data_IF_431068240486
#
_entry.id   IF_431068240486
#
_cell.length_a   1.000
_cell.length_b   1.000
_cell.length_c   1.000
_cell.angle_alpha   90.00
_cell.angle_beta   90.00
_cell.angle_gamma   90.00
#
_symmetry.space_group_name_H-M   'P 1'
#
loop_
_entity.id
_entity.type
_entity.pdbx_description
1 polymer ?
#
# COMPACT_ATOMS: atom_id res chain seq x y z
N UNK A 1 3.08 5.95 34.40
CA UNK A 1 3.58 6.91 33.51
C UNK A 1 4.34 5.94 32.61
N UNK A 2 3.99 6.46 30.99
CA UNK A 2 4.35 5.45 30.22
C UNK A 2 5.72 6.82 30.43
N UNK A 3 7.01 5.98 30.73
CA UNK A 3 8.08 6.98 30.61
C UNK A 3 9.10 6.15 29.46
N UNK A 4 9.01 7.30 28.55
CA UNK A 4 10.37 7.15 27.46
C UNK A 4 10.45 6.15 26.38
N UNK A 5 9.31 5.35 25.52
CA UNK A 5 9.33 5.10 24.07
C UNK A 5 10.88 5.99 23.69
N UNK A 6 12.02 5.15 23.45
CA UNK A 6 13.37 6.30 22.40
C UNK A 6 12.12 6.38 21.01
N UNK A 7 12.81 7.72 20.47
CA UNK A 7 12.04 8.33 19.43
C UNK A 7 12.20 7.13 18.24
N UNK A 8 13.11 5.92 18.16
CA UNK A 8 13.25 4.72 17.19
C UNK A 8 12.25 3.86 17.50
N UNK A 9 11.87 3.56 18.60
CA UNK A 9 10.87 2.65 19.18
C UNK A 9 8.95 3.02 18.50
N UNK A 10 8.49 4.11 18.47
CA UNK A 10 7.69 4.26 17.38
C UNK A 10 7.69 3.92 15.92
N UNK A 11 8.35 4.18 15.03
CA UNK A 11 9.04 3.32 13.55
C UNK A 11 8.26 2.00 13.51
N UNK A 12 8.75 0.67 14.37
CA UNK A 12 8.48 -0.58 14.27
C UNK A 12 7.00 -0.73 13.84
N UNK A 13 6.97 -1.46 13.01
CA UNK A 13 5.80 -2.44 12.31
C UNK A 13 6.02 -3.30 12.42
N UNK A 14 4.00 -4.60 12.36
CA UNK A 14 4.05 -5.56 12.34
C UNK A 14 3.33 -6.32 11.09
N UNK A 15 3.65 -7.29 10.28
CA UNK A 15 2.93 -7.25 9.20
C UNK A 15 1.63 -8.60 9.95
N UNK A 16 0.73 -8.26 9.73
CA UNK A 16 -0.35 -9.07 9.86
C UNK A 16 -0.48 -10.16 8.54
N UNK A 17 -0.67 -11.46 8.86
CA UNK A 17 -1.01 -12.71 7.74
C UNK A 17 -2.27 -13.41 8.28
N UNK A 18 -2.83 -13.64 7.07
CA UNK A 18 -4.53 -14.51 7.87
C UNK A 18 -4.32 -16.07 8.52
N UNK A 19 -4.72 -16.61 8.63
CA UNK A 19 -4.17 -18.17 9.09
C UNK A 19 -3.92 -19.23 8.23
N UNK A 20 -3.77 -18.87 6.77
CA UNK A 20 -3.74 -19.58 5.80
C UNK A 20 -2.45 -18.63 5.17
N UNK A 21 -1.72 -17.72 5.84
CA UNK A 21 -0.33 -17.25 5.61
C UNK A 21 -0.08 -15.71 4.62
N UNK A 22 -1.54 -15.93 4.06
CA UNK A 22 -1.53 -14.83 3.07
C UNK A 22 -1.72 -13.22 3.97
N UNK A 23 -0.68 -12.29 3.36
CA UNK A 23 -0.34 -11.16 4.22
C UNK A 23 -2.16 -10.20 3.94
N UNK A 24 -2.17 -9.51 5.47
CA UNK A 24 -3.53 -8.86 5.20
C UNK A 24 -3.43 -7.54 5.35
N UNK A 25 -2.43 -7.30 6.34
CA UNK A 25 -2.08 -5.87 6.34
C UNK A 25 -0.63 -5.22 7.96
N UNK A 26 -0.26 -4.13 7.45
CA UNK A 26 0.32 -3.82 8.41
C UNK A 26 -0.27 -3.21 9.64
N UNK A 27 0.49 -3.45 11.10
CA UNK A 27 0.25 -2.79 11.85
C UNK A 27 1.58 -1.92 12.86
N UNK A 28 1.07 -1.28 13.76
CA UNK A 28 2.29 -0.58 14.64
C UNK A 28 2.59 -1.51 15.93
N UNK A 29 3.61 -1.82 16.31
CA UNK A 29 4.16 -2.70 17.22
C UNK A 29 3.46 -2.94 18.76
N UNK A 30 3.04 -2.12 19.27
CA UNK A 30 1.75 -1.73 20.66
C UNK A 30 0.71 -2.45 19.92
N UNK A 31 -0.21 -2.31 18.68
CA UNK A 31 -1.35 -3.24 18.79
C UNK A 31 -0.90 -4.70 18.28
N UNK A 32 0.34 -5.09 17.98
CA UNK A 32 1.01 -6.23 17.72
C UNK A 32 1.11 -7.07 19.06
N UNK A 33 1.58 -6.51 20.11
CA UNK A 33 2.17 -6.93 21.56
C UNK A 33 0.39 -7.17 21.83
N UNK A 34 -0.13 -6.61 21.74
CA UNK A 34 -2.07 -6.37 21.95
C UNK A 34 -2.53 -7.49 21.73
N UNK A 35 -2.57 -7.64 20.44
CA UNK A 35 -3.12 -9.23 20.03
C UNK A 35 -2.18 -10.01 20.34
N UNK A 36 -1.21 -10.28 20.59
CA UNK A 36 -0.43 -11.52 21.16
C UNK A 36 -0.82 -11.64 22.56
N UNK A 37 -0.72 -10.65 23.27
CA UNK A 37 -1.59 -11.18 24.42
C UNK A 37 -3.03 -11.38 24.83
N UNK A 38 -3.66 -10.74 24.09
CA UNK A 38 -4.68 -11.54 23.76
C UNK A 38 -5.15 -12.62 22.91
N UNK A 39 -4.18 -13.47 22.52
CA UNK A 39 -3.94 -14.80 22.39
C UNK A 39 -4.54 -14.99 20.86
N UNK A 40 -5.03 -14.13 20.10
CA UNK A 40 -5.50 -13.67 18.53
C UNK A 40 -4.47 -14.04 17.68
N UNK A 41 -3.58 -14.19 18.09
CA UNK A 41 -2.24 -14.27 16.76
C UNK A 41 -1.13 -14.93 17.41
N UNK A 42 -0.38 -15.99 16.76
CA UNK A 42 0.93 -16.51 16.63
C UNK A 42 1.78 -15.67 16.28
N UNK A 43 3.22 -15.09 16.99
CA UNK A 43 4.20 -14.86 16.31
C UNK A 43 5.14 -15.80 15.59
N UNK A 44 5.59 -15.00 13.92
CA UNK A 44 6.34 -15.80 13.64
C UNK A 44 7.46 -15.29 13.30
N UNK A 45 8.37 -14.29 13.96
CA UNK A 45 9.12 -13.05 13.81
C UNK A 45 8.89 -12.38 14.35
N UNK A 46 10.56 -11.86 15.15
CA UNK A 46 10.15 -10.68 16.01
C UNK A 46 11.41 -9.91 15.69
N UNK A 47 11.80 -8.17 15.73
CA UNK A 47 12.40 -7.44 15.51
C UNK A 47 13.33 -7.92 16.43
N UNK A 48 14.83 -6.93 16.19
CA UNK A 48 15.89 -7.16 17.52
C UNK A 48 15.73 -6.04 18.92
N UNK A 49 14.56 -5.24 18.18
CA UNK A 49 14.03 -4.70 19.63
C UNK A 49 13.55 -4.88 21.04
N UNK A 50 13.34 -4.54 21.64
CA UNK A 50 12.03 -4.87 22.76
C UNK A 50 11.64 -3.70 23.11
N UNK A 51 10.26 -3.76 23.72
CA UNK A 51 9.42 -3.65 24.71
C UNK A 51 9.96 -3.58 25.86
N UNK A 52 10.05 -2.95 26.86
CA UNK A 52 9.96 -2.69 28.13
C UNK A 52 8.27 -2.20 29.28
N UNK A 53 8.83 -3.31 30.45
CA UNK A 53 8.09 -2.56 31.27
C UNK A 53 8.39 -2.79 32.81
N UNK A 54 7.89 -2.50 33.79
CA UNK A 54 8.99 -2.23 35.18
C UNK A 54 9.75 -3.15 35.37
N UNK A 55 9.02 -4.74 35.38
CA UNK A 55 9.47 -5.88 35.62
C UNK A 55 10.15 -6.94 34.52
N UNK A 56 9.77 -6.80 33.44
CA UNK A 56 9.74 -7.34 32.39
C UNK A 56 10.41 -6.80 31.02
N UNK A 57 11.05 -7.28 30.05
CA UNK A 57 11.52 -6.89 28.68
C UNK A 57 10.73 -8.47 27.67
N UNK A 58 10.45 -7.52 26.25
CA UNK A 58 9.23 -8.33 25.32
C UNK A 58 10.03 -8.01 23.93
N UNK A 59 10.47 -9.17 23.38
CA UNK A 59 10.59 -9.11 22.29
C UNK A 59 9.65 -8.23 21.20
N UNK A 60 10.18 -7.36 19.95
CA UNK A 60 8.68 -6.67 19.22
C UNK A 60 8.46 -7.73 18.37
N UNK A 61 7.04 -8.07 18.22
CA UNK A 61 6.10 -8.72 17.20
C UNK A 61 7.01 -8.36 15.58
N UNK A 62 7.57 -8.79 14.56
CA UNK A 62 8.00 -8.40 13.16
C UNK A 62 6.91 -9.28 12.61
N UNK A 63 6.25 -10.26 12.49
CA UNK A 63 5.41 -11.01 11.80
C UNK A 63 4.24 -12.22 12.81
N UNK A 64 3.35 -11.46 12.36
CA UNK A 64 2.06 -12.35 13.56
C UNK A 64 1.29 -12.94 12.34
N UNK A 65 0.90 -14.19 12.66
CA UNK A 65 -0.14 -15.13 12.33
C UNK A 65 -1.61 -15.13 13.27
N UNK A 66 -2.88 -14.41 12.59
CA UNK A 66 -4.24 -15.16 12.97
C UNK A 66 -4.34 -15.96 13.36
N UNK A 67 -4.58 -16.86 14.20
CA UNK A 67 -4.88 -17.98 14.85
C UNK A 67 -6.13 -19.18 14.41
N UNK A 68 -7.13 -17.75 13.98
CA UNK A 68 -8.31 -17.72 13.32
C UNK A 68 -8.66 -17.21 11.99
N UNK A 69 -9.08 -18.11 11.30
CA UNK A 69 -9.17 -17.51 9.24
C UNK A 69 -9.92 -16.56 9.33
N UNK A 70 -9.76 -15.36 9.38
CA UNK A 70 -10.31 -14.66 8.48
C UNK A 70 -11.41 -14.36 7.12
N UNK A 71 -12.09 -14.40 6.79
CA UNK A 71 -12.17 -14.39 5.46
C UNK A 71 -11.70 -12.99 5.36
N UNK A 72 -11.27 -12.12 4.47
CA UNK A 72 -10.98 -11.03 4.38
C UNK A 72 -12.25 -10.31 3.61
N UNK A 73 -12.99 -9.59 4.70
CA UNK A 73 -14.28 -8.74 3.90
C UNK A 73 -13.59 -8.65 2.58
N UNK A 74 -14.21 -8.44 1.28
CA UNK A 74 -13.63 -8.16 -0.04
C UNK A 74 -14.00 -6.72 0.11
N UNK A 75 -12.93 -6.04 0.35
CA UNK A 75 -12.68 -4.58 0.84
C UNK A 75 -13.41 -4.14 -0.58
N UNK A 76 -14.20 -3.03 -0.38
CA UNK A 76 -15.20 -2.86 -1.75
C UNK A 76 -14.25 -1.97 -2.93
N UNK A 77 -13.81 -3.04 -3.13
CA UNK A 77 -12.32 -2.82 -4.00
C UNK A 77 -11.37 -1.94 -3.46
N UNK A 78 -9.92 -2.10 -4.08
CA UNK A 78 -9.05 -1.10 -3.53
C UNK A 78 -9.55 0.43 -3.85
N UNK A 79 -9.10 1.25 -2.51
CA UNK A 79 -9.71 2.20 -2.23
C UNK A 79 -9.19 3.11 -3.03
N UNK A 80 -9.52 3.63 -3.85
CA UNK A 80 -9.50 5.13 -4.66
C UNK A 80 -8.51 6.23 -4.27
N UNK A 81 -6.85 6.26 -4.27
CA UNK A 81 -6.54 7.08 -4.23
C UNK A 81 -5.12 7.59 -5.21
N UNK A 82 -4.53 8.67 -5.31
CA UNK A 82 -3.37 8.88 -5.98
C UNK A 82 -2.28 8.04 -6.05
N UNK A 83 -2.08 7.24 -4.65
CA UNK A 83 -0.70 6.46 -5.03
C UNK A 83 -1.12 5.37 -5.26
N UNK A 84 -2.50 4.68 -5.43
CA UNK A 84 -3.16 3.74 -5.73
C UNK A 84 -2.84 3.23 -7.61
N UNK A 85 -3.46 4.45 -8.05
CA UNK A 85 -3.76 4.46 -9.25
C UNK A 85 -2.19 4.91 -9.78
N UNK A 86 -1.18 5.41 -9.65
CA UNK A 86 0.04 5.10 -9.88
C UNK A 86 0.90 3.71 -9.91
N UNK A 87 0.54 2.87 -8.60
CA UNK A 87 0.62 1.46 -8.54
C UNK A 87 -0.15 0.85 -9.75
N UNK A 88 -1.45 0.81 -9.69
CA UNK A 88 -2.44 0.23 -10.61
C UNK A 88 -2.06 0.28 -11.73
N UNK A 89 -1.26 1.87 -12.78
CA UNK A 89 -0.66 1.76 -13.74
C UNK A 89 1.23 1.47 -13.47
N UNK A 90 1.61 1.39 -12.79
CA UNK A 90 3.12 0.23 -12.78
C UNK A 90 3.73 1.88 -12.97
N UNK A 91 3.45 2.55 -12.50
CA UNK A 91 4.06 4.32 -12.68
C UNK A 91 4.56 4.61 -14.34
N UNK A 92 3.50 4.39 -14.50
CA UNK A 92 3.76 4.51 -16.64
C UNK A 92 2.73 4.84 -16.78
N UNK A 93 2.98 6.25 -17.63
CA UNK A 93 2.35 7.41 -17.70
C UNK A 93 1.46 6.84 -19.16
N UNK A 94 0.25 6.74 -18.71
CA UNK A 94 -0.45 6.16 -19.62
C UNK A 94 -0.65 6.67 -20.99
N UNK A 95 -0.18 7.63 -21.30
CA UNK A 95 -0.26 8.43 -22.52
C UNK A 95 0.86 7.85 -23.78
N UNK A 96 2.48 8.44 -22.84
CA UNK A 96 3.42 8.40 -23.72
C UNK A 96 4.00 6.81 -23.92
N UNK A 97 3.43 5.88 -22.83
CA UNK A 97 4.36 4.60 -22.07
C UNK A 97 5.96 4.79 -21.77
N UNK A 98 5.92 6.08 -21.07
CA UNK A 98 6.92 6.03 -19.91
C UNK A 98 6.69 5.90 -18.53
N UNK A 99 8.05 5.61 -17.87
CA UNK A 99 7.89 4.58 -16.75
C UNK A 99 9.10 5.79 -16.08
N UNK A 100 8.03 6.19 -14.79
CA UNK A 100 8.73 7.81 -14.13
C UNK A 100 8.78 7.71 -12.91
N UNK A 101 9.96 8.36 -12.19
CA UNK A 101 9.47 8.67 -10.64
C UNK A 101 8.25 9.05 -10.16
N UNK A 102 7.95 8.99 -8.44
CA UNK A 102 6.14 9.37 -8.23
C UNK A 102 6.44 10.94 -8.57
N UNK A 103 7.72 11.50 -8.33
CA UNK A 103 7.40 13.28 -8.31
C UNK A 103 6.94 13.69 -9.65
N UNK A 104 7.30 12.89 -10.91
CA UNK A 104 7.32 13.28 -12.11
C UNK A 104 5.73 13.31 -13.16
N UNK A 105 5.25 12.04 -11.88
CA UNK A 105 3.90 11.60 -12.15
C UNK A 105 3.13 12.33 -11.41
N UNK A 106 1.76 13.02 -12.43
CA UNK A 106 0.44 13.05 -12.03
C UNK A 106 -0.56 12.01 -12.44
N UNK A 107 -1.72 12.87 -11.70
CA UNK A 107 -3.16 12.12 -12.07
C UNK A 107 -3.91 12.87 -13.20
N UNK A 108 -4.11 12.23 -14.24
CA UNK A 108 -5.58 12.72 -15.17
C UNK A 108 -6.35 12.43 -15.22
N UNK A 109 -7.36 13.73 -15.54
CA UNK A 109 -8.91 13.14 -15.94
C UNK A 109 -9.40 12.57 -17.48
N UNK A 110 -9.73 11.50 -17.71
CA UNK A 110 -9.64 11.03 -19.16
C UNK A 110 -11.03 11.84 -19.48
N UNK A 111 -11.81 11.90 -19.28
CA UNK A 111 -13.14 13.41 -19.41
C UNK A 111 -12.96 14.59 -18.27
N UNK A 112 -12.25 15.80 -18.74
CA UNK A 112 -12.21 16.72 -18.20
C UNK A 112 -12.80 17.33 -16.65
N UNK A 113 -12.19 17.45 -15.57
CA UNK A 113 -13.30 17.99 -14.54
C UNK A 113 -13.92 19.20 -15.15
N UNK A 114 -13.08 20.31 -15.86
CA UNK A 114 -14.48 21.12 -16.32
C UNK A 114 -15.02 21.07 -17.51
N UNK A 115 -15.51 19.51 -17.89
CA UNK A 115 -16.40 18.66 -18.53
C UNK A 115 -17.48 17.87 -17.90
N UNK A 116 -17.45 17.84 -16.69
CA UNK A 116 -18.06 17.11 -15.55
C UNK A 116 -17.72 15.52 -15.18
N UNK A 117 -16.46 15.65 -15.75
CA UNK A 117 -14.96 13.97 -15.30
C UNK A 117 -15.17 14.21 -13.98
N UNK A 118 -15.68 12.53 -13.23
CA UNK A 118 -15.45 12.13 -12.10
C UNK A 118 -14.05 11.71 -12.04
N UNK A 119 -14.36 11.55 -10.34
CA UNK A 119 -12.69 11.48 -9.56
C UNK A 119 -12.85 10.05 -9.26
N UNK A 120 -12.84 8.79 -10.30
CA UNK A 120 -12.98 7.55 -10.21
C UNK A 120 -11.96 6.96 -10.72
N UNK A 121 -12.02 4.92 -10.78
CA UNK A 121 -11.10 4.42 -11.45
C UNK A 121 -11.21 4.57 -12.55
N UNK A 122 -12.20 4.77 -13.39
CA UNK A 122 -12.47 4.69 -14.68
C UNK A 122 -12.20 6.28 -15.42
N UNK A 123 -11.81 7.18 -14.46
CA UNK A 123 -11.69 8.07 -15.45
C UNK A 123 -10.31 8.59 -15.05
N UNK A 124 -9.67 8.53 -13.68
CA UNK A 124 -8.34 9.01 -13.88
C UNK A 124 -7.11 7.56 -13.77
N UNK A 125 -5.95 8.35 -14.57
CA UNK A 125 -4.96 7.62 -15.19
C UNK A 125 -3.64 8.32 -14.72
N UNK A 126 -2.64 7.51 -14.36
CA UNK A 126 -0.64 8.19 -14.33
C UNK A 126 -1.20 8.60 -15.42
N UNK A 127 0.10 10.01 -15.45
CA UNK A 127 0.44 10.99 -16.82
C UNK A 127 1.43 11.46 -16.44
N UNK A 128 2.41 11.67 -16.97
CA UNK A 128 3.89 12.69 -17.02
C UNK A 128 3.60 14.09 -17.44
N UNK A 129 4.01 15.30 -16.64
CA UNK A 129 3.89 16.33 -16.83
C UNK A 129 3.63 16.96 -17.92
N UNK A 130 4.42 16.69 -18.86
CA UNK A 130 4.58 16.97 -20.68
C UNK A 130 3.07 16.56 -21.42
N UNK A 131 2.88 15.03 -21.03
CA UNK A 131 1.73 14.77 -21.55
C UNK A 131 0.23 15.44 -20.64
N UNK A 132 0.02 15.36 -19.48
CA UNK A 132 -0.97 16.04 -18.85
C UNK A 132 -1.37 17.27 -19.30
N UNK A 133 -0.25 18.37 -19.55
CA UNK A 133 -0.12 19.38 -19.84
C UNK A 133 -0.89 19.53 -21.57
N UNK A 134 -0.14 18.53 -22.44
CA UNK A 134 -0.63 18.22 -23.99
C UNK A 134 -2.09 18.45 -23.98
N UNK A 135 -2.63 17.03 -23.36
CA UNK A 135 -3.86 17.00 -23.19
C UNK A 135 -5.02 17.97 -22.79
N UNK A 136 -4.37 19.03 -21.31
CA UNK A 136 -4.96 19.75 -20.94
C UNK A 136 -6.60 19.44 -20.94
N UNK A 137 -7.80 20.02 -21.04
CA UNK A 137 -9.20 20.17 -20.69
C UNK A 137 -9.66 19.63 -22.09
N UNK A 138 -8.86 18.87 -22.97
CA UNK A 138 -9.74 18.01 -23.66
C UNK A 138 -9.43 16.33 -23.67
N UNK A 139 -10.35 15.84 -24.04
CA UNK A 139 -10.05 14.49 -24.37
C UNK A 139 -9.66 13.31 -24.65
N UNK A 140 -8.89 12.52 -24.23
CA UNK A 140 -8.00 11.16 -25.35
C UNK A 140 -8.04 11.45 -26.76
N UNK A 141 -9.12 11.79 -27.26
CA UNK A 141 -9.11 11.54 -28.54
C UNK A 141 -9.01 12.42 -29.54
N UNK A 142 -9.87 13.71 -28.23
CA UNK A 142 -9.88 15.07 -29.07
C UNK A 142 -8.53 15.26 -28.87
N UNK A 143 -7.65 15.19 -28.02
CA UNK A 143 -6.43 15.95 -27.89
C UNK A 143 -5.47 14.60 -29.11
N UNK A 144 -5.72 13.53 -29.79
CA UNK A 144 -4.93 12.15 -30.38
C UNK A 144 -3.97 12.15 -29.86
N UNK A 145 -4.20 11.82 -28.03
CA UNK A 145 -3.48 11.15 -27.20
C UNK A 145 -4.15 10.03 -26.86
N UNK A 146 -3.67 8.06 -27.55
CA UNK A 146 -5.08 7.38 -27.05
C UNK A 146 -4.09 6.79 -25.74
N UNK A 147 -4.78 6.04 -24.64
CA UNK A 147 -4.41 5.74 -23.44
C UNK A 147 -3.65 4.02 -24.04
N UNK A 148 -2.71 3.82 -23.00
CA UNK A 148 -1.88 2.61 -23.74
C UNK A 148 -2.94 1.32 -23.02
N UNK A 149 -3.76 1.34 -22.03
CA UNK A 149 -4.77 0.56 -21.19
C UNK A 149 -5.96 1.31 -20.62
N UNK A 150 -7.22 0.34 -20.75
CA UNK A 150 -8.51 1.40 -20.16
C UNK A 150 -8.10 1.64 -18.33
N UNK A 151 -8.83 2.32 -18.04
CA UNK A 151 -8.46 2.85 -16.65
C UNK A 151 -9.87 1.86 -16.18
N UNK A 152 -9.51 1.04 -15.29
CA UNK A 152 -10.37 0.18 -14.30
C UNK A 152 -9.99 0.11 -13.15
N UNK A 153 -11.43 -0.31 -12.38
CA UNK A 153 -10.80 -0.93 -10.72
C UNK A 153 -9.60 -1.87 -10.53
N UNK A 154 -8.58 -1.96 -10.23
CA UNK A 154 -7.83 -3.22 -9.74
C UNK A 154 -8.71 -3.98 -9.08
N UNK A 155 -8.35 -5.47 -9.27
CA UNK A 155 -9.04 -6.76 -8.50
C UNK A 155 -8.17 -6.48 -7.08
N UNK A 156 -7.18 -6.33 -6.73
CA UNK A 156 -5.80 -6.55 -6.45
C UNK A 156 -4.83 -5.74 -6.20
N UNK A 157 -4.12 -4.82 -5.62
CA UNK A 157 -3.13 -4.05 -5.87
C UNK A 157 -1.93 -5.06 -4.94
N UNK A 158 -0.92 -5.10 -5.42
CA UNK A 158 0.05 -5.62 -4.25
C UNK A 158 0.46 -4.58 -3.17
N UNK A 159 -0.02 -4.82 -2.22
CA UNK A 159 0.03 -4.44 -0.45
C UNK A 159 1.57 -3.25 -1.10
N UNK A 160 1.71 -2.34 -1.67
CA UNK A 160 3.00 -1.38 -1.16
C UNK A 160 2.11 -0.11 -0.14
N UNK A 161 2.30 -1.42 1.19
CA UNK A 161 2.64 -0.31 2.67
C UNK A 161 3.82 0.33 2.54
N UNK A 162 4.73 -0.55 1.38
CA UNK A 162 6.30 -0.60 1.50
C UNK A 162 6.83 0.74 1.76
N UNK A 163 6.24 1.64 1.18
CA UNK A 163 6.90 3.06 1.17
C UNK A 163 6.25 4.16 2.57
N UNK A 164 5.76 3.45 3.43
CA UNK A 164 5.54 3.68 4.91
C UNK A 164 6.10 3.64 5.66
N UNK A 165 7.33 2.46 5.32
CA UNK A 165 8.61 2.21 6.59
C UNK A 165 9.53 3.10 5.66
N UNK A 166 9.63 4.33 6.40
CA UNK A 166 11.28 4.85 6.05
C UNK A 166 12.31 3.49 6.30
N UNK A 167 12.77 3.27 5.25
CA UNK A 167 13.84 2.44 5.29
C UNK A 167 13.49 1.62 4.82
N UNK A 168 12.43 0.67 4.34
CA UNK A 168 11.69 -0.22 3.62
C UNK A 168 11.45 -1.43 4.64
N UNK A 169 10.67 -2.21 4.15
CA UNK A 169 10.16 -3.53 5.15
C UNK A 169 11.76 -4.44 5.55
N UNK A 170 11.32 -4.90 6.67
CA UNK A 170 12.67 -5.80 7.17
C UNK A 170 12.80 -7.13 6.13
N UNK A 171 13.62 -7.18 5.60
CA UNK A 171 13.88 -8.39 4.76
C UNK A 171 13.52 -9.68 4.72
N UNK A 172 12.80 -9.80 6.60
CA UNK A 172 12.56 -11.26 7.00
C UNK A 172 10.88 -11.51 6.45
N UNK A 173 10.39 -9.84 5.82
CA UNK A 173 9.07 -10.00 5.57
C UNK A 173 9.05 -10.77 3.89
N UNK A 174 10.08 -10.13 3.25
CA UNK A 174 9.89 -10.64 1.66
C UNK A 174 9.86 -12.56 1.52
N UNK A 175 9.63 -13.31 2.65
CA UNK A 175 9.27 -14.91 2.51
C UNK A 175 7.92 -14.67 2.43
N UNK A 176 6.80 -13.72 3.32
CA UNK A 176 5.70 -13.39 3.47
C UNK A 176 5.03 -12.70 1.94
N UNK A 177 5.62 -11.79 1.60
CA UNK A 177 4.95 -10.64 1.22
C UNK A 177 5.24 -11.52 -0.62
N UNK A 178 6.04 -12.58 -0.72
CA UNK A 178 6.55 -13.14 -2.19
C UNK A 178 5.02 -14.20 -2.68
N UNK A 179 3.78 -13.38 -3.11
CA UNK A 179 3.09 -14.23 -4.27
C UNK A 179 3.82 -14.38 -5.59
N UNK A 180 4.04 -15.43 -5.85
CA UNK A 180 4.25 -15.97 -7.43
C UNK A 180 3.06 -15.72 -7.91
N UNK A 181 2.58 -14.61 -8.51
CA UNK A 181 1.44 -14.56 -9.66
C UNK A 181 2.16 -15.88 -11.19
N UNK A 182 1.60 -16.94 -10.84
CA UNK A 182 1.78 -17.39 -12.05
C UNK A 182 0.76 -17.09 -13.05
#
# INVERSE_FOLDING_TARGET
MLAIADAYTTSFKALVLNASYEPLRIISWQKAILMWFQDKVEVLEYHTAFARSANDAFKLPSVLRLKTYIRPKRHEGVRFCRENVYIRDNYTCQYCAEKLDYKELTIDHILPASHGGPKTWTNMVTACRPCNQTKANRTPEKAKMPLLRPAKAPAWLPIIEYDTIEGGAPVSWLDYLRFKAN
#
